data_IF_243968240894
#
_entry.id   IF_243968240894
#
_cell.length_a   1.000
_cell.length_b   1.000
_cell.length_c   1.000
_cell.angle_alpha   90.00
_cell.angle_beta   90.00
_cell.angle_gamma   90.00
#
_symmetry.space_group_name_H-M   'P 1'
#
loop_
_entity.id
_entity.type
_entity.pdbx_description
1 polymer ?
#
# COMPACT_ATOMS: atom_id res chain seq x y z
N UNK A 1 -24.32 23.71 -16.13
CA UNK A 1 -23.09 22.75 -16.74
C UNK A 1 -22.67 22.63 -15.72
N UNK A 2 -23.06 20.89 -15.10
CA UNK A 2 -22.43 20.36 -13.89
C UNK A 2 -21.44 19.63 -14.73
N UNK A 3 -19.99 20.62 -14.48
CA UNK A 3 -18.41 19.91 -14.26
C UNK A 3 -18.57 18.39 -13.53
N UNK A 4 -18.26 17.42 -13.94
CA UNK A 4 -17.97 16.35 -13.64
C UNK A 4 -16.83 16.27 -12.89
N UNK A 5 -16.67 16.37 -11.84
CA UNK A 5 -15.37 15.96 -11.25
C UNK A 5 -14.46 14.90 -12.29
N UNK A 6 -13.57 15.17 -12.88
CA UNK A 6 -13.03 14.28 -13.35
C UNK A 6 -12.74 13.32 -12.16
N UNK A 7 -12.62 11.78 -12.63
CA UNK A 7 -12.55 11.12 -11.60
C UNK A 7 -10.76 10.81 -10.21
N UNK A 8 -10.71 11.79 -9.58
CA UNK A 8 -9.06 12.18 -9.31
C UNK A 8 -8.43 10.14 -9.57
N UNK A 9 -7.30 10.39 -10.25
CA UNK A 9 -6.57 9.08 -10.25
C UNK A 9 -5.76 9.24 -8.66
N UNK A 10 -5.98 8.00 -8.04
CA UNK A 10 -5.56 7.68 -6.57
C UNK A 10 -3.68 8.09 -6.86
N UNK A 11 -2.91 8.83 -6.28
CA UNK A 11 -1.72 9.19 -6.39
C UNK A 11 -0.76 7.43 -6.58
N UNK A 12 -1.51 6.29 -6.14
CA UNK A 12 -0.84 5.26 -6.61
C UNK A 12 -1.91 4.23 -7.30
N UNK A 13 -1.11 3.22 -7.46
CA UNK A 13 -2.14 2.02 -8.18
C UNK A 13 -1.42 0.66 -7.64
N UNK A 14 -2.87 0.14 -6.46
CA UNK A 14 -2.49 -1.49 -5.82
C UNK A 14 -2.47 -2.25 -6.87
N UNK A 15 -1.40 -3.23 -6.51
CA UNK A 15 -1.56 -4.68 -6.83
C UNK A 15 -1.43 -5.95 -6.44
N UNK A 16 -2.47 -6.35 -6.27
CA UNK A 16 -3.05 -7.96 -5.60
C UNK A 16 -2.41 -9.17 -5.94
N UNK A 17 -2.13 -9.86 -5.22
CA UNK A 17 -2.11 -11.67 -5.41
C UNK A 17 -1.76 -12.07 -4.09
N UNK A 18 -2.11 -13.74 -4.40
CA UNK A 18 -2.49 -14.14 -3.27
C UNK A 18 -1.47 -14.21 -1.86
N UNK A 19 -0.14 -14.32 -2.59
CA UNK A 19 0.70 -13.97 -1.46
C UNK A 19 1.43 -12.37 -1.09
N UNK A 20 0.85 -11.44 -1.79
CA UNK A 20 1.63 -9.81 -2.29
C UNK A 20 0.80 -8.73 -2.66
N UNK A 21 0.82 -8.25 -1.71
CA UNK A 21 0.11 -6.64 -1.56
C UNK A 21 0.86 -5.52 -1.72
N UNK A 22 0.90 -4.90 -3.13
CA UNK A 22 1.60 -3.91 -3.24
C UNK A 22 1.31 -2.48 -3.61
N UNK A 23 1.76 -1.44 -3.22
CA UNK A 23 1.47 -0.01 -3.96
C UNK A 23 2.35 0.55 -4.51
N UNK A 24 2.20 1.30 -5.70
CA UNK A 24 3.04 1.51 -7.16
C UNK A 24 2.57 3.12 -7.02
N UNK A 25 3.80 4.00 -7.56
CA UNK A 25 3.48 5.26 -7.91
C UNK A 25 3.12 5.02 -9.10
N UNK A 26 2.91 6.56 -9.98
CA UNK A 26 3.19 6.92 -11.61
C UNK A 26 4.14 6.39 -12.37
N UNK A 27 4.99 6.27 -11.47
CA UNK A 27 6.60 6.08 -12.57
C UNK A 27 6.85 4.26 -12.09
N UNK A 28 5.67 3.42 -11.63
CA UNK A 28 5.52 1.85 -10.96
C UNK A 28 6.78 1.96 -9.98
N UNK A 29 7.03 2.96 -9.29
CA UNK A 29 7.95 2.88 -8.19
C UNK A 29 7.29 2.08 -7.01
N UNK A 30 7.39 0.92 -6.43
CA UNK A 30 6.96 0.57 -5.14
C UNK A 30 7.31 1.49 -3.50
N UNK A 31 6.21 1.64 -3.19
CA UNK A 31 5.64 2.73 -2.18
C UNK A 31 6.33 1.74 -1.08
N UNK A 32 5.71 0.88 -0.75
CA UNK A 32 4.67 -0.05 0.37
C UNK A 32 4.53 -1.14 -0.06
N UNK A 33 4.31 -2.30 0.77
CA UNK A 33 3.32 -3.34 0.61
C UNK A 33 3.74 -4.48 1.70
N UNK A 34 3.04 -5.30 1.21
CA UNK A 34 2.59 -6.66 2.43
C UNK A 34 2.92 -7.92 1.81
N UNK A 35 3.70 -8.99 1.99
CA UNK A 35 4.38 -10.03 1.97
C UNK A 35 3.91 -10.96 2.75
N UNK A 36 3.54 -12.59 2.24
CA UNK A 36 3.58 -13.40 3.24
C UNK A 36 5.27 -14.20 2.94
N UNK A 37 5.92 -14.41 3.71
CA UNK A 37 6.90 -15.55 3.44
C UNK A 37 6.59 -17.02 3.33
N UNK A 38 7.40 -17.65 2.68
CA UNK A 38 6.82 -19.34 2.64
C UNK A 38 6.82 -19.78 3.63
N UNK A 39 5.62 -20.54 4.15
CA UNK A 39 5.20 -21.14 4.85
C UNK A 39 4.46 -20.50 6.17
N UNK A 40 4.78 -19.38 6.49
CA UNK A 40 4.02 -18.19 7.05
C UNK A 40 2.45 -18.07 7.04
N UNK A 41 1.54 -17.76 7.89
CA UNK A 41 0.17 -17.64 7.55
C UNK A 41 -0.16 -16.13 7.72
N UNK A 42 0.66 -15.12 7.96
CA UNK A 42 0.99 -14.15 8.33
C UNK A 42 1.83 -13.26 7.03
N UNK A 43 0.99 -11.75 6.92
CA UNK A 43 1.68 -10.96 6.20
C UNK A 43 2.82 -9.91 6.46
N UNK A 44 3.99 -10.03 6.27
CA UNK A 44 4.54 -9.25 6.70
C UNK A 44 4.85 -7.38 5.77
N UNK A 45 4.49 -6.84 6.67
CA UNK A 45 4.09 -5.37 5.97
C UNK A 45 5.37 -4.26 6.65
N UNK A 46 5.69 -4.12 4.92
CA UNK A 46 6.68 -3.06 5.22
C UNK A 46 6.94 -1.70 4.41
N UNK A 47 7.63 -1.14 4.07
CA UNK A 47 7.23 0.66 3.76
C UNK A 47 9.15 0.22 2.35
N UNK A 48 8.78 0.46 1.45
CA UNK A 48 10.60 0.60 0.48
C UNK A 48 10.29 2.18 0.89
N UNK A 49 9.64 3.29 0.70
CA UNK A 49 10.42 4.38 0.90
C UNK A 49 10.41 4.23 2.63
N UNK A 50 11.39 5.49 2.85
CA UNK A 50 11.35 5.84 4.71
C UNK A 50 10.04 6.43 4.56
N UNK A 51 9.19 6.22 5.21
CA UNK A 51 7.80 7.10 5.82
C UNK A 51 8.44 7.69 6.86
N UNK A 52 9.03 6.63 7.91
CA UNK A 52 9.55 7.38 9.49
C UNK A 52 11.00 6.96 10.04
N UNK A 53 11.25 7.53 11.07
CA UNK A 53 12.42 7.42 11.01
C UNK A 53 12.60 6.19 12.57
N UNK A 54 11.21 5.88 12.93
CA UNK A 54 10.93 4.46 13.50
C UNK A 54 10.73 3.42 13.03
N UNK A 55 11.20 2.64 13.23
CA UNK A 55 10.92 1.03 12.96
C UNK A 55 9.81 0.44 13.52
N UNK A 56 8.87 0.01 12.38
CA UNK A 56 7.69 -0.50 12.82
C UNK A 56 7.24 -1.94 11.62
N UNK A 57 7.50 -2.56 13.03
CA UNK A 57 7.21 -4.11 12.02
C UNK A 57 5.50 -4.70 12.06
N UNK A 58 4.94 -4.82 11.05
CA UNK A 58 3.74 -4.99 11.07
C UNK A 58 3.68 -6.37 10.39
N UNK A 59 2.78 -7.57 11.28
CA UNK A 59 2.29 -8.19 10.81
C UNK A 59 0.97 -8.53 10.66
N UNK A 60 0.43 -8.57 9.41
CA UNK A 60 -1.40 -8.52 9.27
C UNK A 60 -1.73 -10.00 8.74
N UNK A 61 -2.59 -10.72 9.71
CA UNK A 61 -3.13 -12.15 10.00
C UNK A 61 -4.15 -12.53 8.91
N UNK A 62 -4.53 -11.49 8.28
CA UNK A 62 -5.62 -11.65 7.17
C UNK A 62 -4.98 -10.59 5.79
N UNK A 63 -5.60 -11.49 4.59
CA UNK A 63 -5.20 -10.51 3.63
C UNK A 63 -5.78 -9.16 3.28
N UNK A 64 -6.90 -9.37 3.93
CA UNK A 64 -7.59 -7.84 4.32
C UNK A 64 -6.87 -6.79 5.06
N UNK A 65 -6.68 -7.02 6.37
CA UNK A 65 -5.42 -6.20 7.39
C UNK A 65 -4.27 -5.87 6.35
N UNK A 66 -4.14 -6.60 5.70
CA UNK A 66 -2.51 -6.48 5.04
C UNK A 66 -3.10 -5.15 3.86
N UNK A 67 -4.00 -5.57 2.91
CA UNK A 67 -4.49 -4.25 1.94
C UNK A 67 -4.65 -2.91 2.67
N UNK A 68 -5.55 -3.38 3.84
CA UNK A 68 -6.03 -2.23 4.48
C UNK A 68 -3.99 -1.51 4.99
N UNK A 69 -3.32 -2.06 5.49
CA UNK A 69 -2.25 -1.30 5.87
C UNK A 69 -1.55 -0.69 4.74
N UNK A 70 -1.56 -1.54 3.69
CA UNK A 70 -1.01 -0.60 2.30
C UNK A 70 -2.05 0.29 1.64
N UNK A 71 -2.86 0.48 1.62
CA UNK A 71 -3.66 1.47 1.26
C UNK A 71 -3.43 2.87 2.75
N UNK A 72 -3.38 2.08 3.52
CA UNK A 72 -3.10 3.45 4.56
C UNK A 72 -1.46 3.89 4.58
N UNK A 73 -0.82 2.92 4.20
CA UNK A 73 0.67 3.23 4.00
C UNK A 73 0.95 4.43 2.51
N UNK A 74 0.80 3.71 1.39
CA UNK A 74 0.57 4.42 0.48
C UNK A 74 -0.49 6.03 0.53
N UNK A 75 -1.51 5.85 1.11
CA UNK A 75 -2.32 7.11 1.05
C UNK A 75 -0.99 8.44 2.06
N UNK A 76 -0.29 7.77 2.92
CA UNK A 76 0.47 8.46 3.65
C UNK A 76 1.85 9.00 2.73
N UNK A 77 2.41 7.78 1.92
CA UNK A 77 3.78 8.17 1.07
C UNK A 77 2.87 9.19 -0.33
N UNK A 78 1.58 9.11 -0.47
CA UNK A 78 1.49 10.72 -1.49
C UNK A 78 0.80 11.47 -0.90
N UNK A 79 0.32 11.25 0.51
CA UNK A 79 -0.22 13.01 0.92
C UNK A 79 -1.53 12.94 0.09
N UNK A 80 -2.12 11.58 0.38
CA UNK A 80 -4.15 11.50 -0.15
C UNK A 80 -4.22 11.67 -1.28
N UNK A 81 -5.43 11.31 -1.87
CA UNK A 81 -6.12 12.09 -3.06
C UNK A 81 -6.36 13.61 -2.95
N UNK A 82 -5.61 14.45 -3.71
CA UNK A 82 -5.87 15.52 -3.82
C UNK A 82 -6.88 16.41 -4.65
#
# INVERSE_FOLDING_TARGET
>A
MTTTDAPTMPAYRLIESPDRIYAVDENDIELCGAYRPNGHSHFCVYVTLRLSDRLHHVYATTSQAAREHVLLLAELATGGVR
#
